data_IF_281598808904
#
_entry.id   IF_281598808904
#
_cell.length_a   1.000
_cell.length_b   1.000
_cell.length_c   1.000
_cell.angle_alpha   90.00
_cell.angle_beta   90.00
_cell.angle_gamma   90.00
#
_symmetry.space_group_name_H-M   'P 1'
#
loop_
_entity.id
_entity.type
_entity.pdbx_description
1 polymer ?
#
# COMPACT_ATOMS: atom_id res chain seq x y z
N UNK A 1 -72.88 37.99 -32.36
CA UNK A 1 -72.75 36.48 -32.54
C UNK A 1 -71.15 36.41 -33.25
N UNK A 2 -70.51 36.81 -31.83
CA UNK A 2 -69.13 37.12 -31.92
C UNK A 2 -68.18 35.81 -31.75
N UNK A 3 -67.35 35.62 -32.46
CA UNK A 3 -66.48 34.11 -32.20
C UNK A 3 -65.21 34.90 -32.04
N UNK A 4 -64.66 34.09 -30.74
CA UNK A 4 -63.46 34.50 -30.20
C UNK A 4 -62.46 33.58 -31.10
N UNK A 5 -61.36 34.34 -31.01
CA UNK A 5 -60.33 33.30 -31.65
C UNK A 5 -59.64 32.72 -30.65
N UNK A 6 -58.92 31.73 -30.35
CA UNK A 6 -58.12 30.91 -29.72
C UNK A 6 -56.60 31.78 -29.71
N UNK A 7 -56.12 31.99 -28.45
CA UNK A 7 -54.87 32.35 -27.86
C UNK A 7 -54.00 31.50 -27.82
N UNK A 8 -53.06 31.40 -28.90
CA UNK A 8 -51.16 30.60 -28.71
C UNK A 8 -51.26 30.64 -27.21
N UNK A 9 -50.44 29.31 -27.11
CA UNK A 9 -49.46 29.21 -26.20
C UNK A 9 -48.18 29.17 -26.28
N UNK A 10 -47.03 29.50 -26.80
CA UNK A 10 -45.93 30.21 -27.16
C UNK A 10 -44.39 30.73 -26.72
N UNK A 11 -44.11 30.20 -26.33
CA UNK A 11 -42.75 30.32 -25.54
C UNK A 11 -42.51 30.77 -24.10
N UNK A 12 -42.14 29.22 -23.69
CA UNK A 12 -40.96 28.76 -22.45
C UNK A 12 -39.81 29.19 -23.53
N UNK A 13 -39.30 30.31 -23.21
CA UNK A 13 -37.12 30.71 -23.29
C UNK A 13 -36.84 29.60 -22.55
N UNK A 14 -36.25 28.68 -22.95
CA UNK A 14 -34.99 28.13 -22.68
C UNK A 14 -33.96 29.51 -21.96
N UNK A 15 -34.13 29.15 -20.75
CA UNK A 15 -32.92 30.12 -19.98
C UNK A 15 -31.73 28.75 -20.19
N UNK A 16 -30.57 29.58 -21.14
CA UNK A 16 -29.26 28.61 -20.97
C UNK A 16 -29.13 29.16 -19.79
N UNK A 17 -28.62 27.90 -19.08
CA UNK A 17 -27.78 28.17 -17.25
C UNK A 17 -26.72 28.54 -17.44
N UNK A 18 -26.60 29.69 -16.52
CA UNK A 18 -25.44 30.59 -15.90
C UNK A 18 -24.40 30.19 -15.83
N UNK A 19 -23.19 30.62 -16.48
CA UNK A 19 -21.53 30.49 -16.56
C UNK A 19 -20.83 30.04 -15.32
N UNK A 20 -21.82 29.71 -14.20
CA UNK A 20 -21.52 30.12 -12.90
C UNK A 20 -22.34 28.14 -12.56
N UNK A 21 -22.88 27.67 -13.21
CA UNK A 21 -23.37 26.49 -12.54
C UNK A 21 -22.45 25.31 -13.37
N UNK A 22 -21.27 25.63 -14.09
CA UNK A 22 -20.50 24.50 -14.83
C UNK A 22 -19.94 24.02 -13.30
N UNK A 23 -20.59 22.49 -12.53
CA UNK A 23 -19.84 22.28 -11.78
C UNK A 23 -18.34 21.79 -12.13
N UNK A 24 -17.65 22.02 -11.78
CA UNK A 24 -15.78 21.76 -12.24
C UNK A 24 -15.90 20.54 -11.94
N UNK A 25 -16.35 19.47 -13.19
CA UNK A 25 -16.14 17.86 -13.15
C UNK A 25 -14.87 17.71 -12.69
N UNK A 26 -14.96 16.99 -11.42
CA UNK A 26 -13.64 16.60 -10.60
C UNK A 26 -12.89 15.66 -11.59
N UNK A 27 -11.67 15.85 -11.93
CA UNK A 27 -10.69 14.91 -12.23
C UNK A 27 -10.82 13.62 -11.64
N UNK A 28 -10.75 12.20 -12.59
CA UNK A 28 -10.79 11.09 -11.88
C UNK A 28 -9.10 10.66 -11.52
N UNK A 29 -8.60 11.30 -12.09
CA UNK A 29 -7.44 11.04 -12.43
C UNK A 29 -6.37 12.49 -11.83
N UNK A 30 -5.35 12.62 -10.84
CA UNK A 30 -4.67 13.48 -10.52
C UNK A 30 -3.26 12.76 -10.46
N UNK A 31 -2.04 13.23 -10.99
CA UNK A 31 -0.58 12.71 -11.62
C UNK A 31 0.51 14.21 -10.72
N UNK A 32 1.14 13.64 -10.09
CA UNK A 32 2.20 14.16 -9.59
C UNK A 32 3.91 13.50 -10.33
N UNK A 33 4.61 14.41 -10.59
CA UNK A 33 6.19 14.10 -10.82
C UNK A 33 7.14 14.52 -9.98
N UNK A 34 7.80 13.30 -9.41
CA UNK A 34 8.81 13.62 -9.01
C UNK A 34 10.24 13.86 -9.10
N UNK A 35 11.09 14.68 -8.83
CA UNK A 35 12.60 14.94 -9.51
C UNK A 35 13.40 13.31 -9.68
N UNK A 36 12.87 12.10 -9.40
CA UNK A 36 13.60 10.69 -9.23
C UNK A 36 12.12 9.20 -9.62
N UNK A 37 13.26 8.37 -9.72
CA UNK A 37 12.28 7.07 -9.35
C UNK A 37 11.43 7.08 -8.19
N UNK A 38 9.96 6.77 -8.14
CA UNK A 38 9.25 6.87 -7.10
C UNK A 38 9.28 5.24 -6.70
N UNK A 39 9.99 4.87 -5.46
CA UNK A 39 10.06 3.36 -5.36
C UNK A 39 9.31 2.82 -3.73
N UNK A 40 9.25 3.88 -3.11
CA UNK A 40 8.40 3.48 -2.19
C UNK A 40 7.32 4.25 -1.73
N UNK A 41 6.08 4.06 -1.50
CA UNK A 41 4.75 4.88 -1.50
C UNK A 41 3.75 4.19 -0.52
N UNK A 42 2.88 5.29 0.14
CA UNK A 42 1.57 4.85 1.10
C UNK A 42 1.04 6.19 1.61
N UNK A 43 -0.09 5.33 1.62
CA UNK A 43 -0.96 6.62 1.90
C UNK A 43 -0.98 6.94 3.37
N UNK A 44 -1.36 8.09 3.68
CA UNK A 44 -1.80 8.52 5.12
C UNK A 44 -3.12 8.55 5.59
N UNK A 45 -3.37 7.52 7.03
CA UNK A 45 -4.76 7.22 7.07
C UNK A 45 -5.76 8.00 8.10
N UNK A 46 -4.71 9.12 8.53
CA UNK A 46 -5.17 10.52 9.06
C UNK A 46 -6.71 10.75 8.81
N UNK A 47 -7.89 10.96 9.18
CA UNK A 47 -8.60 11.69 8.63
C UNK A 47 -8.60 13.54 8.59
N UNK A 48 -7.66 14.18 9.56
CA UNK A 48 -7.24 15.20 9.34
C UNK A 48 -6.64 15.30 8.23
N UNK A 49 -5.90 15.26 7.40
CA UNK A 49 -4.80 14.61 6.15
C UNK A 49 -5.38 13.97 5.39
N UNK A 50 -6.40 14.67 4.10
CA UNK A 50 -6.89 13.64 3.56
C UNK A 50 -6.10 13.89 2.24
N UNK A 51 -5.64 12.90 1.79
CA UNK A 51 -4.91 12.92 0.28
C UNK A 51 -3.76 12.87 0.20
N UNK A 52 -3.10 12.56 1.41
CA UNK A 52 -1.83 12.72 2.10
C UNK A 52 -0.77 11.28 1.46
N UNK A 53 -0.29 11.00 0.83
CA UNK A 53 0.86 10.65 0.81
C UNK A 53 2.41 10.74 0.78
N UNK A 54 3.40 9.49 1.08
CA UNK A 54 4.65 9.82 1.37
C UNK A 54 5.11 9.01 0.26
N UNK A 55 6.04 9.31 -0.54
CA UNK A 55 6.93 8.53 -1.79
C UNK A 55 8.36 9.26 -1.20
N UNK A 56 8.98 7.95 -1.79
CA UNK A 56 10.28 7.74 -1.61
C UNK A 56 11.45 7.58 -2.83
N UNK A 57 12.63 7.75 -2.78
CA UNK A 57 13.27 7.50 -3.97
C UNK A 57 14.02 6.52 -3.91
N UNK A 58 14.71 5.83 -5.58
CA UNK A 58 15.59 5.19 -5.45
C UNK A 58 16.67 5.71 -6.49
N UNK A 59 17.55 5.90 -6.02
CA UNK A 59 18.90 6.51 -6.54
C UNK A 59 20.20 6.22 -5.89
N UNK A 60 20.75 5.54 -7.23
CA UNK A 60 21.80 4.59 -6.70
C UNK A 60 23.21 5.14 -6.26
N UNK A 61 23.13 6.72 -6.71
CA UNK A 61 24.38 7.15 -6.58
C UNK A 61 24.27 8.70 -6.25
N UNK A 62 23.37 9.16 -5.60
CA UNK A 62 22.85 10.12 -5.04
C UNK A 62 22.37 9.89 -3.46
N UNK A 63 21.68 10.88 -2.65
CA UNK A 63 21.07 10.89 -1.46
C UNK A 63 19.96 10.86 -2.12
N UNK A 64 19.83 9.42 -1.62
CA UNK A 64 17.59 8.73 -1.60
C UNK A 64 16.97 10.44 -0.17
N UNK A 65 16.00 10.43 -0.91
CA UNK A 65 14.48 11.64 -0.19
C UNK A 65 13.49 10.62 -0.22
N UNK A 66 12.93 11.39 1.16
CA UNK A 66 11.33 11.07 1.28
C UNK A 66 10.61 12.00 1.09
N UNK A 67 9.66 12.36 0.33
CA UNK A 67 8.61 13.61 0.19
C UNK A 67 7.16 13.13 0.64
N UNK A 68 6.68 14.24 1.41
CA UNK A 68 5.28 13.87 1.78
C UNK A 68 4.53 14.90 0.89
N UNK A 69 3.52 14.00 0.08
CA UNK A 69 2.65 15.20 -0.82
C UNK A 69 1.26 15.37 -0.68
N UNK A 70 0.30 16.32 -0.94
CA UNK A 70 -0.75 16.06 -0.84
C UNK A 70 -1.52 16.81 -2.07
N UNK A 71 -2.91 15.95 -2.40
CA UNK A 71 -3.82 16.55 -3.08
C UNK A 71 -4.41 18.04 -2.48
N UNK A 72 -4.09 18.90 -3.22
CA UNK A 72 -5.46 19.89 -2.62
C UNK A 72 -7.07 20.11 -3.79
N UNK A 73 -7.80 19.81 -3.24
CA UNK A 73 -9.07 19.12 -3.60
C UNK A 73 -9.53 20.28 -4.20
N UNK A 74 -8.88 21.50 -3.68
CA UNK A 74 -9.52 22.91 -4.03
C UNK A 74 -8.83 23.22 -5.59
N UNK A 75 -8.20 22.88 -5.83
CA UNK A 75 -6.91 23.21 -7.48
C UNK A 75 -6.85 21.98 -8.05
N UNK A 76 -7.31 20.77 -7.57
CA UNK A 76 -6.75 19.33 -8.34
C UNK A 76 -5.18 18.87 -8.62
N UNK A 77 -4.68 19.98 -7.55
CA UNK A 77 -3.10 19.76 -7.98
C UNK A 77 -2.83 18.63 -6.56
N UNK A 78 -1.55 17.69 -6.98
CA UNK A 78 -0.66 17.28 -5.84
C UNK A 78 0.53 17.84 -5.84
N UNK A 79 0.90 18.73 -4.27
CA UNK A 79 1.99 19.22 -4.09
C UNK A 79 2.50 19.07 -3.16
N UNK A 80 3.64 19.22 -3.23
CA UNK A 80 5.20 18.71 -2.32
C UNK A 80 5.17 19.85 -1.22
N UNK A 81 5.39 19.99 0.23
CA UNK A 81 5.69 20.57 0.82
C UNK A 81 7.18 20.41 1.31
N UNK A 82 8.36 21.14 0.83
CA UNK A 82 9.45 21.13 0.73
C UNK A 82 10.30 21.05 2.42
N UNK A 83 8.98 21.68 3.14
CA UNK A 83 9.43 21.22 4.92
C UNK A 83 9.62 19.99 5.09
N UNK A 84 8.34 19.48 4.55
CA UNK A 84 8.10 17.99 4.89
C UNK A 84 9.41 16.79 3.99
N UNK A 85 9.73 17.32 3.23
CA UNK A 85 11.29 16.47 2.50
C UNK A 85 12.40 16.14 3.42
N UNK A 86 12.70 15.37 3.71
CA UNK A 86 14.17 14.64 4.06
C UNK A 86 14.72 13.82 3.37
N UNK A 87 15.99 14.23 3.87
CA UNK A 87 16.77 12.59 3.22
C UNK A 87 17.27 11.85 3.50
N UNK A 88 17.61 10.69 2.97
CA UNK A 88 17.33 9.18 3.72
C UNK A 88 18.72 8.67 2.81
N UNK A 89 19.51 7.90 3.97
CA UNK A 89 20.70 7.29 3.43
C UNK A 89 20.86 6.13 2.58
N UNK A 90 19.89 5.62 2.48
CA UNK A 90 19.81 4.38 1.21
C UNK A 90 17.99 4.28 0.37
N UNK A 91 17.92 3.47 -0.10
CA UNK A 91 16.50 3.84 -0.89
C UNK A 91 15.61 3.30 0.29
N UNK A 92 14.53 3.64 0.87
CA UNK A 92 13.63 2.89 1.61
C UNK A 92 12.62 1.86 0.94
N UNK A 93 12.83 0.77 1.43
CA UNK A 93 12.20 -0.20 0.63
C UNK A 93 10.98 -0.35 0.74
N UNK A 94 10.54 0.43 2.45
CA UNK A 94 8.42 0.49 2.28
C UNK A 94 8.65 1.72 3.26
N UNK A 95 7.31 2.91 3.04
CA UNK A 95 7.06 3.81 3.78
C UNK A 95 5.68 3.65 4.44
N UNK A 96 5.14 4.08 5.62
CA UNK A 96 4.05 3.56 6.25
C UNK A 96 3.72 4.64 7.08
N UNK A 97 3.10 5.51 7.26
CA UNK A 97 2.17 6.65 8.35
C UNK A 97 1.44 5.53 9.54
N UNK A 98 1.81 6.34 10.72
CA UNK A 98 1.29 5.45 12.29
C UNK A 98 -0.16 4.81 11.79
N UNK A 99 -0.97 3.87 12.25
CA UNK A 99 -2.03 3.66 11.64
C UNK A 99 -3.21 4.16 12.48
N UNK A 100 -3.56 5.52 13.12
CA UNK A 100 -3.78 6.48 13.80
C UNK A 100 -5.17 7.15 13.36
N UNK A 101 -6.04 6.60 12.77
CA UNK A 101 -7.16 6.83 12.21
C UNK A 101 -8.07 8.34 13.03
N UNK A 102 -7.95 8.24 13.98
CA UNK A 102 -8.61 9.23 14.60
C UNK A 102 -7.79 10.60 15.63
N UNK A 103 -6.37 10.56 14.91
CA UNK A 103 -5.31 11.59 14.94
C UNK A 103 -5.58 11.76 17.30
N UNK A 104 -5.44 10.42 17.30
CA UNK A 104 -4.75 10.64 18.71
C UNK A 104 -3.58 10.67 19.51
N UNK A 105 -2.65 10.39 18.32
CA UNK A 105 -1.57 9.97 18.54
C UNK A 105 -0.46 11.18 17.88
N UNK A 106 0.63 11.53 18.05
CA UNK A 106 2.24 11.70 17.18
C UNK A 106 1.66 11.80 15.74
N UNK A 107 1.74 12.83 15.20
CA UNK A 107 1.83 12.17 13.67
C UNK A 107 3.76 11.46 12.70
N UNK A 108 3.59 9.86 12.96
CA UNK A 108 4.99 9.45 12.55
C UNK A 108 4.72 8.77 11.25
N UNK A 109 6.03 8.83 10.84
CA UNK A 109 6.25 8.02 9.65
C UNK A 109 7.05 6.97 9.70
N UNK A 110 7.03 5.50 9.23
CA UNK A 110 8.10 4.78 9.49
C UNK A 110 8.89 4.34 7.81
N UNK A 111 9.85 4.37 8.19
CA UNK A 111 10.67 4.10 6.85
C UNK A 111 11.55 2.73 7.37
N UNK A 112 12.09 1.88 6.19
CA UNK A 112 13.10 0.47 6.17
C UNK A 112 13.76 0.97 5.27
N UNK A 113 15.47 0.51 5.37
CA UNK A 113 16.41 0.29 4.50
C UNK A 113 17.27 -0.29 5.07
N UNK A 114 18.41 -0.16 5.32
CA UNK A 114 19.77 -0.77 6.47
C UNK A 114 18.98 -1.02 8.35
N UNK A 115 18.30 -0.41 7.92
CA UNK A 115 17.43 -0.26 9.45
C UNK A 115 15.96 0.49 9.31
N UNK A 116 15.29 0.14 10.81
CA UNK A 116 14.25 0.86 10.66
C UNK A 116 13.99 2.08 11.73
N UNK A 117 13.39 3.06 10.62
CA UNK A 117 13.77 4.61 11.45
C UNK A 117 12.07 5.18 11.73
N UNK A 118 11.78 5.54 12.52
CA UNK A 118 10.97 6.55 12.78
C UNK A 118 11.10 7.90 13.08
N UNK A 119 10.08 8.66 11.91
CA UNK A 119 10.50 10.35 12.13
C UNK A 119 8.95 10.51 12.51
N UNK A 120 9.02 11.76 13.05
CA UNK A 120 8.12 12.75 13.63
C UNK A 120 7.66 14.03 12.61
N UNK A 121 6.25 13.90 12.47
CA UNK A 121 6.09 15.17 11.80
C UNK A 121 5.18 16.14 12.02
N UNK A 122 5.91 17.30 12.51
CA UNK A 122 5.75 18.62 12.94
C UNK A 122 4.36 19.29 12.89
N UNK A 123 3.50 19.12 12.29
CA UNK A 123 2.43 20.56 11.36
C UNK A 123 2.57 22.26 11.60
N UNK A 124 3.20 21.96 13.38
CA UNK A 124 2.66 23.69 14.07
C UNK A 124 4.73 24.22 14.58
N UNK A 125 5.70 23.70 13.98
CA UNK A 125 6.75 24.12 13.94
C UNK A 125 7.17 25.53 12.93
N UNK A 126 7.75 25.94 13.33
CA UNK A 126 8.14 27.68 13.01
C UNK A 126 8.85 26.97 12.60
N UNK A 127 10.25 26.16 13.05
CA UNK A 127 11.44 26.01 12.17
C UNK A 127 11.12 25.41 10.42
N UNK A 128 12.31 25.31 9.80
CA UNK A 128 12.41 24.89 8.38
C UNK A 128 12.60 23.65 8.22
N UNK A 129 12.47 22.73 8.93
CA UNK A 129 12.03 21.58 8.59
C UNK A 129 10.92 20.88 9.64
N UNK A 130 10.42 20.72 8.97
CA UNK A 130 9.28 20.11 9.93
C UNK A 130 8.80 18.26 10.22
N UNK A 131 10.12 17.70 9.84
CA UNK A 131 10.21 16.03 10.09
C UNK A 131 11.59 16.26 10.87
N UNK A 132 11.31 15.13 12.13
CA UNK A 132 12.85 14.79 12.70
C UNK A 132 12.30 13.15 13.14
N UNK A 133 13.90 12.93 12.85
CA UNK A 133 14.13 11.47 13.18
C UNK A 133 13.67 11.59 14.68
N UNK A 134 12.83 10.57 15.25
CA UNK A 134 12.53 10.78 16.40
C UNK A 134 13.11 9.46 16.73
N UNK A 135 13.67 8.13 16.15
CA UNK A 135 14.21 6.69 16.21
C UNK A 135 14.81 6.07 15.72
N UNK A 136 16.09 5.64 15.74
CA UNK A 136 16.58 4.50 14.73
C UNK A 136 17.11 3.18 15.30
N UNK A 137 15.99 2.34 14.94
CA UNK A 137 15.94 1.07 15.58
C UNK A 137 16.76 -0.21 14.97
N UNK A 138 17.87 -0.25 16.02
CA UNK A 138 18.82 -1.17 15.77
C UNK A 138 18.55 -2.34 16.52
N UNK A 139 18.42 -3.85 16.08
CA UNK A 139 18.40 -5.21 16.76
C UNK A 139 19.51 -5.67 17.63
N UNK A 140 20.41 -4.89 16.68
CA UNK A 140 21.90 -5.58 17.76
C UNK A 140 22.71 -4.45 18.17
N UNK A 141 22.44 -4.08 19.69
CA UNK A 141 22.91 -3.41 20.47
C UNK A 141 24.93 -3.97 20.39
N UNK A 142 24.79 -4.80 20.10
CA UNK A 142 26.39 -5.46 20.79
C UNK A 142 27.31 -6.01 18.99
N UNK A 143 26.57 -5.46 17.57
CA UNK A 143 27.10 -6.05 16.53
C UNK A 143 27.28 -4.92 15.59
N UNK A 144 27.72 -4.55 14.67
CA UNK A 144 27.81 -3.53 13.29
C UNK A 144 26.93 -4.07 12.70
N UNK A 145 26.77 -5.31 12.38
CA UNK A 145 25.90 -5.95 10.71
C UNK A 145 24.45 -6.17 11.48
N UNK A 146 23.45 -5.67 10.57
CA UNK A 146 21.83 -6.02 10.48
C UNK A 146 21.84 -5.87 9.09
N UNK A 147 21.08 -7.59 8.74
CA UNK A 147 20.87 -7.71 7.47
C UNK A 147 20.31 -6.61 7.38
N UNK A 148 19.57 -5.79 6.17
CA UNK A 148 18.84 -5.03 5.18
C UNK A 148 17.52 -5.46 5.49
N UNK A 149 16.28 -4.15 5.70
CA UNK A 149 15.16 -5.20 5.86
C UNK A 149 14.80 -5.04 4.55
N UNK A 150 13.90 -5.58 4.54
CA UNK A 150 13.22 -6.06 2.85
C UNK A 150 11.68 -5.17 2.90
N UNK A 151 11.12 -5.23 4.50
CA UNK A 151 9.59 -4.60 4.38
C UNK A 151 9.71 -4.75 5.78
N UNK A 152 8.07 -3.92 5.70
CA UNK A 152 7.64 -3.73 7.25
C UNK A 152 6.55 -3.85 7.38
N UNK A 153 6.03 -4.13 8.38
CA UNK A 153 4.11 -3.95 8.55
C UNK A 153 3.77 -3.19 9.75
N UNK A 154 2.88 -1.76 10.25
CA UNK A 154 2.70 -1.67 11.11
C UNK A 154 1.24 -2.10 11.81
N UNK A 155 1.66 -2.32 12.90
CA UNK A 155 0.22 -3.03 13.67
C UNK A 155 -0.97 -2.43 13.81
N UNK A 156 -1.91 -2.09 13.10
CA UNK A 156 -3.45 -1.41 13.17
C UNK A 156 -3.91 -1.67 14.82
N UNK A 157 -3.93 -2.90 15.39
CA UNK A 157 -4.46 -3.22 16.27
C UNK A 157 -3.91 -2.85 17.81
N UNK A 158 -2.29 -2.91 17.51
CA UNK A 158 -1.49 -2.48 18.14
C UNK A 158 -0.36 -1.26 18.05
N UNK A 159 -1.26 0.08 17.46
CA UNK A 159 0.37 0.45 16.74
C UNK A 159 1.51 0.78 17.55
N UNK A 160 2.07 0.32 18.42
CA UNK A 160 3.23 0.55 19.45
C UNK A 160 4.31 -0.87 18.42
N UNK A 161 3.36 -1.51 18.05
CA UNK A 161 4.31 -2.82 17.45
C UNK A 161 4.39 -2.54 15.90
N UNK A 162 5.53 -2.78 15.25
CA UNK A 162 5.94 -2.76 13.78
C UNK A 162 6.59 -4.32 13.95
N UNK A 163 6.65 -5.24 12.43
CA UNK A 163 7.02 -6.23 12.17
C UNK A 163 8.06 -5.83 11.19
N UNK A 164 9.21 -6.36 10.63
CA UNK A 164 10.03 -6.08 10.04
C UNK A 164 10.24 -7.39 9.08
N UNK A 165 10.89 -7.25 8.00
CA UNK A 165 11.56 -8.98 7.37
C UNK A 165 12.61 -7.75 7.19
N UNK A 166 13.77 -9.51 6.58
CA UNK A 166 15.15 -9.06 5.98
C UNK A 166 15.49 -10.24 5.66
N UNK A 167 17.18 -9.62 4.94
CA UNK A 167 17.35 -10.84 4.36
C UNK A 167 18.54 -11.68 4.57
N UNK A 168 18.44 -11.39 6.35
CA UNK A 168 18.98 -12.80 7.01
C UNK A 168 17.99 -13.56 7.42
N UNK A 169 16.87 -13.92 6.63
CA UNK A 169 16.08 -15.14 6.98
C UNK A 169 15.01 -14.74 8.30
N UNK A 170 15.76 -13.14 9.13
CA UNK A 170 14.47 -13.42 10.17
C UNK A 170 13.36 -12.33 10.27
N UNK A 171 12.32 -12.38 11.19
CA UNK A 171 10.96 -11.48 10.96
C UNK A 171 11.18 -10.94 12.54
N UNK A 172 11.24 -9.26 12.98
CA UNK A 172 11.58 -9.07 13.96
C UNK A 172 10.49 -8.31 14.64
N UNK A 173 10.09 -8.39 15.84
CA UNK A 173 8.86 -7.32 15.96
C UNK A 173 9.47 -6.31 17.24
N UNK A 174 9.33 -5.28 16.98
CA UNK A 174 9.73 -4.24 17.40
C UNK A 174 8.51 -3.41 18.70
N UNK A 175 8.61 -3.21 19.54
CA UNK A 175 8.38 -1.83 20.46
C UNK A 175 8.32 -0.84 20.30
N UNK A 176 7.92 0.36 19.32
CA UNK A 176 7.82 1.54 18.67
C UNK A 176 8.36 2.03 20.41
N UNK A 177 7.40 2.04 21.32
CA UNK A 177 7.72 3.29 22.56
C UNK A 177 9.02 3.02 23.40
N UNK A 178 9.01 1.59 23.40
CA UNK A 178 10.20 1.35 24.36
C UNK A 178 11.64 1.10 23.57
N UNK A 179 11.34 1.59 22.09
CA UNK A 179 12.78 1.36 21.09
C UNK A 179 12.95 0.27 21.26
N UNK A 180 12.93 -0.70 21.43
CA UNK A 180 13.27 -2.18 21.92
C UNK A 180 12.87 -3.23 20.83
N UNK A 181 13.22 -4.43 20.41
CA UNK A 181 13.26 -5.88 20.05
C UNK A 181 12.13 -6.34 21.19
N UNK A 182 11.00 -6.80 20.55
CA UNK A 182 9.85 -7.74 21.77
C UNK A 182 10.01 -8.85 21.05
N UNK A 183 10.63 -9.32 19.84
CA UNK A 183 10.85 -10.72 19.65
C UNK A 183 11.55 -10.37 18.19
N UNK A 184 12.20 -11.51 18.35
CA UNK A 184 13.11 -11.89 16.98
C UNK A 184 13.00 -13.47 16.48
N UNK A 185 12.28 -13.94 15.13
CA UNK A 185 12.44 -15.14 15.04
C UNK A 185 13.13 -15.06 13.68
N UNK A 186 14.08 -16.40 13.40
CA UNK A 186 14.45 -17.03 11.87
C UNK A 186 12.49 -17.74 11.36
N UNK A 187 12.58 -16.54 10.91
CA UNK A 187 11.26 -17.38 9.74
C UNK A 187 10.99 -17.95 8.99
N UNK A 188 12.49 -18.44 8.25
CA UNK A 188 12.36 -18.69 6.58
C UNK A 188 13.99 -19.69 6.56
N UNK A 189 13.80 -20.60 5.90
CA UNK A 189 15.24 -21.13 5.70
C UNK A 189 15.92 -20.28 4.34
N UNK A 190 15.54 -19.29 3.68
CA UNK A 190 15.86 -18.48 2.85
C UNK A 190 15.27 -16.44 3.15
N UNK A 191 15.72 -15.84 2.78
CA UNK A 191 15.76 -14.30 2.16
C UNK A 191 13.75 -13.97 2.60
N UNK A 192 13.70 -13.29 3.71
CA UNK A 192 12.52 -12.81 4.05
C UNK A 192 11.89 -12.02 3.15
N UNK A 193 10.93 -11.22 2.33
CA UNK A 193 10.99 -10.15 1.35
C UNK A 193 9.37 -9.81 1.69
N UNK A 194 8.89 -10.43 2.29
CA UNK A 194 7.56 -9.11 2.93
C UNK A 194 7.11 -9.94 4.64
N UNK A 195 6.14 -9.13 5.09
CA UNK A 195 5.42 -9.53 6.23
C UNK A 195 4.43 -8.92 6.44
N UNK A 196 3.27 -8.87 6.92
CA UNK A 196 1.53 -8.79 6.87
C UNK A 196 1.13 -8.81 8.34
N UNK A 197 0.59 -8.14 9.44
CA UNK A 197 -0.28 -8.52 10.27
C UNK A 197 -1.55 -8.90 10.09
N UNK A 198 -1.85 -9.87 10.56
CA UNK A 198 -3.42 -10.47 10.48
C UNK A 198 -4.03 -9.91 11.83
N UNK A 199 -3.77 -9.51 12.76
CA UNK A 199 -4.16 -9.07 14.45
C UNK A 199 -3.18 -8.85 14.95
N UNK A 200 -3.04 -8.60 16.38
CA UNK A 200 -2.59 -8.10 17.48
C UNK A 200 -1.48 -8.68 17.55
N UNK A 201 -1.56 -10.17 17.18
CA UNK A 201 -0.37 -11.11 17.64
C UNK A 201 -0.07 -11.85 16.90
N UNK A 202 -0.79 -11.81 15.44
CA UNK A 202 -0.62 -12.92 15.01
C UNK A 202 0.21 -12.17 13.08
N UNK A 203 0.65 -12.59 12.28
CA UNK A 203 1.41 -11.76 11.44
C UNK A 203 2.01 -13.65 10.20
N UNK A 204 2.40 -12.63 8.92
CA UNK A 204 2.21 -13.73 8.56
C UNK A 204 3.89 -13.07 7.19
N UNK A 205 4.62 -14.15 7.19
CA UNK A 205 5.37 -13.76 5.88
C UNK A 205 6.10 -14.77 4.58
N UNK A 206 6.39 -13.72 3.87
CA UNK A 206 7.08 -14.52 2.43
C UNK A 206 8.90 -14.33 2.09
N UNK A 207 8.94 -15.24 1.53
CA UNK A 207 10.47 -16.12 1.29
C UNK A 207 10.32 -16.16 0.00
N UNK A 208 12.23 -16.09 -0.10
CA UNK A 208 12.93 -16.58 -1.40
C UNK A 208 12.94 -18.32 -1.19
N UNK A 209 12.24 -19.17 -0.19
CA UNK A 209 12.13 -20.34 0.04
C UNK A 209 10.49 -20.90 -0.38
N UNK A 210 10.07 -19.72 -1.47
CA UNK A 210 9.21 -19.96 -1.86
C UNK A 210 7.52 -20.62 -1.09
N UNK A 211 7.60 -20.04 0.32
CA UNK A 211 6.71 -20.43 1.37
C UNK A 211 5.93 -18.80 1.88
N UNK A 212 5.22 -19.35 2.30
CA UNK A 212 3.97 -18.31 3.52
C UNK A 212 3.78 -19.13 4.65
N UNK A 213 4.29 -18.23 5.41
CA UNK A 213 4.44 -18.99 7.11
C UNK A 213 3.86 -17.74 8.07
N UNK A 214 2.56 -18.22 8.85
CA UNK A 214 2.19 -17.44 9.67
C UNK A 214 2.72 -17.81 11.09
N UNK A 215 2.59 -16.61 12.08
CA UNK A 215 3.03 -16.87 13.32
C UNK A 215 2.10 -16.72 13.71
N UNK A 216 2.20 -17.13 15.41
CA UNK A 216 1.66 -16.29 16.61
C UNK A 216 2.52 -16.48 17.74
N UNK A 217 2.17 -15.06 18.34
CA UNK A 217 3.36 -14.34 19.15
C UNK A 217 2.95 -15.02 20.70
N UNK A 218 2.04 -15.77 20.78
CA UNK A 218 1.67 -16.61 22.14
C UNK A 218 2.34 -17.73 22.05
N UNK A 219 2.83 -17.88 20.75
CA UNK A 219 3.48 -19.95 20.58
C UNK A 219 4.69 -19.15 19.46
N UNK A 220 5.67 -19.11 19.73
CA UNK A 220 7.34 -17.86 19.19
C UNK A 220 8.54 -19.19 18.85
N UNK A 221 8.04 -20.45 19.03
CA UNK A 221 8.62 -21.82 18.96
C UNK A 221 8.23 -22.73 17.24
N UNK A 222 6.85 -22.43 17.27
CA UNK A 222 6.22 -22.69 16.20
C UNK A 222 5.39 -21.78 14.99
N UNK A 223 5.42 -21.99 13.85
CA UNK A 223 4.96 -21.44 12.17
C UNK A 223 4.14 -22.35 11.51
N UNK A 224 3.43 -22.00 11.26
CA UNK A 224 2.12 -22.52 9.98
C UNK A 224 2.51 -22.38 8.80
N UNK A 225 2.80 -23.34 7.75
CA UNK A 225 3.06 -23.01 6.55
C UNK A 225 1.53 -23.18 6.03
N UNK A 226 1.33 -22.10 5.47
CA UNK A 226 -0.33 -22.04 4.56
C UNK A 226 0.05 -22.30 3.12
N UNK A 227 1.43 -21.72 2.72
CA UNK A 227 1.42 -21.93 0.92
C UNK A 227 2.61 -22.06 0.76
N UNK A 228 2.94 -23.19 -0.01
CA UNK A 228 4.31 -23.50 -0.45
C UNK A 228 4.46 -23.53 -1.77
N UNK A 229 5.38 -23.21 -2.85
CA UNK A 229 5.22 -23.21 -4.08
C UNK A 229 5.37 -24.53 -4.83
N UNK A 230 4.93 -25.35 -5.62
CA UNK A 230 5.27 -26.32 -6.12
C UNK A 230 6.62 -26.34 -7.04
N UNK A 231 6.93 -25.33 -7.33
CA UNK A 231 8.26 -25.25 -8.13
C UNK A 231 9.16 -24.95 -7.32
N UNK A 232 10.92 -25.60 -7.61
CA UNK A 232 11.64 -25.38 -6.96
C UNK A 232 11.94 -23.63 -7.47
N UNK A 233 12.37 -23.18 -6.51
CA UNK A 233 13.42 -21.64 -6.82
C UNK A 233 12.29 -20.70 -7.00
N UNK A 234 11.29 -20.82 -6.28
CA UNK A 234 10.03 -19.79 -7.10
C UNK A 234 9.92 -18.72 -5.73
N UNK A 235 10.68 -17.84 -5.65
CA UNK A 235 10.52 -16.43 -4.64
C UNK A 235 9.12 -15.94 -4.52
N UNK A 236 8.72 -16.21 -2.88
CA UNK A 236 7.72 -15.16 -3.21
C UNK A 236 8.00 -13.82 -2.45
N UNK A 237 7.33 -12.78 -3.21
CA UNK A 237 7.71 -10.96 -2.75
C UNK A 237 6.71 -10.18 -2.35
N UNK A 238 5.62 -10.44 -1.95
CA UNK A 238 4.74 -9.61 -1.77
C UNK A 238 3.65 -10.63 -0.99
N UNK A 239 3.22 -9.59 -0.11
CA UNK A 239 2.40 -10.16 0.74
C UNK A 239 0.99 -9.36 1.23
N UNK A 240 -0.08 -9.33 0.84
CA UNK A 240 -1.46 -8.73 1.42
C UNK A 240 -2.25 -9.12 2.38
N UNK A 241 -2.27 -9.15 3.32
CA UNK A 241 -3.54 -9.48 4.40
C UNK A 241 -4.91 -9.00 4.37
N UNK A 242 -5.94 -9.57 4.29
CA UNK A 242 -7.22 -8.99 4.31
C UNK A 242 -7.45 -8.76 5.46
N UNK A 243 -7.68 -7.27 5.25
CA UNK A 243 -8.13 -6.58 6.88
C UNK A 243 -9.98 -6.68 7.29
N UNK A 244 -10.73 -6.59 6.21
CA UNK A 244 -12.27 -7.07 6.66
C UNK A 244 -12.05 -8.54 6.42
N UNK A 245 -11.33 -9.40 6.07
CA UNK A 245 -11.82 -10.72 6.47
C UNK A 245 -10.22 -11.68 6.41
N UNK A 246 -10.00 -11.56 7.63
CA UNK A 246 -8.37 -12.28 7.83
C UNK A 246 -8.60 -13.31 7.56
N UNK A 247 -8.88 -14.59 7.12
CA UNK A 247 -9.05 -15.72 6.61
C UNK A 247 -8.19 -15.75 5.11
N UNK A 248 -8.41 -14.40 4.73
CA UNK A 248 -7.81 -14.35 3.28
C UNK A 248 -6.46 -13.58 3.07
N UNK A 249 -5.52 -14.10 2.72
CA UNK A 249 -4.36 -13.48 2.16
C UNK A 249 -3.97 -13.65 0.46
N UNK A 250 -3.42 -12.54 -0.07
CA UNK A 250 -3.17 -12.93 -1.49
C UNK A 250 -1.33 -12.51 -1.31
N UNK A 251 -0.52 -13.26 -2.03
CA UNK A 251 0.87 -13.23 -2.73
C UNK A 251 1.09 -13.13 -3.86
N UNK A 252 2.17 -12.75 -4.06
CA UNK A 252 2.82 -12.71 -5.46
C UNK A 252 4.52 -13.13 -5.83
N UNK A 253 4.42 -14.31 -7.12
CA UNK A 253 5.45 -15.16 -6.90
C UNK A 253 6.16 -14.10 -8.45
N UNK A 254 7.49 -14.07 -7.64
CA UNK A 254 8.64 -13.26 -8.37
C UNK A 254 8.18 -13.73 -9.93
N UNK A 255 9.00 -12.80 -10.69
CA UNK A 255 8.78 -12.29 -12.19
C UNK A 255 7.67 -13.45 -12.62
N UNK A 256 6.50 -13.69 -12.30
CA UNK A 256 5.36 -14.37 -12.59
C UNK A 256 3.88 -13.04 -12.76
N UNK A 257 2.94 -13.59 -13.76
CA UNK A 257 1.80 -12.64 -13.77
C UNK A 257 0.66 -13.50 -13.26
N UNK A 258 1.07 -14.22 -12.42
CA UNK A 258 0.18 -14.56 -11.18
C UNK A 258 0.17 -13.99 -9.91
N UNK A 259 -1.15 -13.62 -9.33
CA UNK A 259 -1.46 -13.61 -8.24
C UNK A 259 -2.33 -14.91 -7.07
N UNK A 260 -1.48 -15.02 -5.92
CA UNK A 260 -2.17 -16.48 -5.58
C UNK A 260 -2.97 -16.22 -4.37
N UNK A 261 -3.98 -16.32 -4.36
CA UNK A 261 -5.23 -16.01 -3.26
C UNK A 261 -5.32 -17.41 -2.09
N UNK A 262 -5.03 -17.32 -0.96
CA UNK A 262 -4.67 -18.11 0.22
C UNK A 262 -5.92 -18.25 0.83
N UNK A 263 -6.45 -19.23 1.69
CA UNK A 263 -7.35 -19.19 2.55
C UNK A 263 -6.54 -19.98 3.84
N UNK A 264 -6.62 -19.32 5.00
CA UNK A 264 -5.91 -19.53 6.31
C UNK A 264 -6.32 -21.16 6.99
N UNK A 265 -7.57 -21.27 6.96
CA UNK A 265 -8.14 -21.75 7.14
C UNK A 265 -8.04 -23.84 6.32
N UNK A 266 -7.38 -23.52 5.33
CA UNK A 266 -7.09 -24.08 3.64
C UNK A 266 -5.99 -24.24 3.26
N UNK A 267 -4.71 -24.91 4.17
CA UNK A 267 -3.26 -24.39 3.72
C UNK A 267 -3.08 -25.74 2.78
N UNK A 268 -2.26 -25.06 2.17
CA UNK A 268 -1.65 -25.80 0.65
C UNK A 268 -2.27 -25.27 -0.48
N UNK A 269 -3.21 -24.94 -0.76
CA UNK A 269 -4.12 -25.27 -2.42
C UNK A 269 -4.52 -23.40 -2.63
N UNK A 270 -4.42 -22.75 -3.10
CA UNK A 270 -5.00 -21.82 -3.48
C UNK A 270 -6.65 -21.71 -3.65
N UNK A 271 -6.78 -20.54 -3.08
CA UNK A 271 -8.73 -20.93 -2.83
C UNK A 271 -8.83 -19.93 -4.95
N UNK A 272 -7.92 -19.12 -4.94
CA UNK A 272 -8.11 -18.59 -6.25
C UNK A 272 -6.64 -17.99 -6.70
N UNK A 273 -6.62 -18.42 -8.01
CA UNK A 273 -5.19 -18.30 -9.03
C UNK A 273 -5.67 -16.80 -9.72
N UNK A 274 -5.11 -15.13 -10.03
CA UNK A 274 -5.65 -14.29 -10.33
C UNK A 274 -4.72 -14.16 -12.05
N UNK A 275 -5.31 -14.14 -12.96
CA UNK A 275 -4.26 -14.71 -14.06
C UNK A 275 -4.67 -14.06 -15.70
N UNK A 276 -4.55 -12.71 -15.30
CA UNK A 276 -4.51 -11.96 -16.07
C UNK A 276 -3.94 -10.80 -16.91
N UNK A 277 -3.19 -10.38 -15.77
CA UNK A 277 -1.65 -10.00 -16.46
C UNK A 277 -0.76 -10.34 -17.05
N UNK A 278 -0.29 -9.35 -18.40
CA UNK A 278 0.57 -10.35 -19.34
C UNK A 278 1.66 -10.39 -19.38
N UNK A 279 2.49 -9.43 -17.68
CA UNK A 279 3.69 -9.77 -17.22
C UNK A 279 3.72 -9.73 -15.84
N UNK A 280 5.14 -9.61 -15.38
CA UNK A 280 5.34 -9.65 -13.91
C UNK A 280 4.32 -9.02 -13.07
N UNK A 281 3.81 -9.46 -12.12
CA UNK A 281 2.73 -8.21 -10.83
C UNK A 281 3.68 -7.91 -9.62
N UNK A 282 3.75 -6.87 -9.57
CA UNK A 282 4.74 -6.04 -8.74
C UNK A 282 3.96 -5.70 -7.39
N UNK A 283 2.35 -5.50 -7.21
CA UNK A 283 2.06 -4.89 -6.26
C UNK A 283 0.57 -5.16 -6.10
N UNK A 284 -0.12 -5.48 -4.95
CA UNK A 284 -1.15 -6.24 -4.46
C UNK A 284 -2.08 -4.65 -3.40
N UNK A 285 -3.02 -4.95 -3.63
CA UNK A 285 -3.73 -3.88 -2.29
C UNK A 285 -4.98 -4.55 -2.17
N UNK A 286 -5.63 -5.24 -1.31
CA UNK A 286 -6.76 -5.53 -1.00
C UNK A 286 -7.94 -3.88 -0.34
N UNK A 287 -9.12 -4.17 -1.03
CA UNK A 287 -9.92 -2.85 -0.25
C UNK A 287 -9.87 -2.70 0.68
N UNK A 288 -10.10 -1.52 1.26
CA UNK A 288 -9.96 -0.92 2.80
C UNK A 288 -11.73 -1.41 3.45
N UNK A 289 -12.43 -1.10 2.55
CA UNK A 289 -13.88 -0.98 2.76
C UNK A 289 -14.29 -2.53 2.48
N UNK A 290 -13.88 -3.50 1.84
CA UNK A 290 -14.54 -4.79 0.84
C UNK A 290 -13.41 -6.06 0.95
N UNK A 291 -13.98 -7.07 1.84
CA UNK A 291 -13.51 -8.16 2.23
C UNK A 291 -13.28 -8.79 0.80
N UNK A 292 -13.79 -8.48 -0.10
CA UNK A 292 -13.82 -9.43 -1.96
C UNK A 292 -13.32 -8.50 -2.54
N UNK A 293 -12.38 -7.35 -2.80
CA UNK A 293 -11.94 -6.87 -3.80
C UNK A 293 -10.81 -6.43 -3.53
N UNK A 294 -9.82 -6.82 -4.28
CA UNK A 294 -8.49 -6.56 -4.64
C UNK A 294 -8.04 -6.07 -6.13
N UNK A 295 -6.81 -5.20 -5.75
CA UNK A 295 -6.14 -3.90 -6.74
C UNK A 295 -4.75 -5.15 -7.26
N UNK A 296 -4.31 -5.55 -8.82
CA UNK A 296 -3.00 -5.97 -8.42
C UNK A 296 -2.41 -5.23 -9.68
N UNK A 297 -1.48 -4.98 -9.64
CA UNK A 297 -0.31 -3.83 -10.93
C UNK A 297 0.61 -4.27 -11.33
N UNK A 298 1.29 -4.38 -12.39
CA UNK A 298 2.50 -4.80 -12.48
C UNK A 298 3.37 -3.96 -13.82
N UNK A 299 3.91 -4.93 -14.63
CA UNK A 299 4.68 -4.97 -15.43
C UNK A 299 4.44 -4.79 -17.17
N UNK A 300 3.09 -5.05 -17.25
CA UNK A 300 2.29 -4.91 -18.17
C UNK A 300 1.68 -3.25 -18.19
N UNK A 301 1.94 -2.68 -17.55
CA UNK A 301 1.54 -1.12 -17.29
C UNK A 301 0.17 -0.97 -16.74
N UNK A 302 -0.69 -2.06 -16.28
CA UNK A 302 -2.06 -2.35 -16.04
C UNK A 302 -2.53 -2.37 -14.37
N UNK A 303 -3.13 -1.31 -14.10
CA UNK A 303 -3.63 -2.00 -12.74
C UNK A 303 -5.23 -2.55 -12.84
N UNK A 304 -5.56 -3.90 -12.54
CA UNK A 304 -6.49 -4.50 -12.46
C UNK A 304 -7.50 -4.60 -11.15
N UNK A 305 -8.65 -4.45 -10.83
CA UNK A 305 -9.79 -4.64 -9.79
C UNK A 305 -10.63 -5.66 -10.11
N UNK A 306 -10.34 -6.63 -8.99
CA UNK A 306 -11.18 -8.01 -9.26
C UNK A 306 -12.36 -8.28 -8.13
N UNK A 307 -13.01 -8.23 -8.09
CA UNK A 307 -13.90 -9.13 -7.24
C UNK A 307 -14.36 -10.50 -7.25
N UNK A 308 -13.63 -11.13 -5.86
CA UNK A 308 -12.94 -12.12 -5.48
C UNK A 308 -14.67 -13.26 -4.46
N UNK A 309 -15.80 -12.26 -4.45
CA UNK A 309 -17.55 -12.82 -4.62
C UNK A 309 -17.56 -14.26 -4.56
N UNK A 310 -17.32 -14.82 -5.59
CA UNK A 310 -17.53 -15.52 -6.11
C UNK A 310 -16.51 -16.88 -6.11
N UNK A 311 -15.15 -17.00 -4.81
CA UNK A 311 -14.28 -17.16 -4.55
C UNK A 311 -14.50 -18.43 -4.39
N UNK A 312 -14.27 -19.47 -4.64
CA UNK A 312 -14.28 -20.94 -4.08
C UNK A 312 -15.07 -22.03 -5.36
N UNK A 313 -16.12 -21.08 -5.48
CA UNK A 313 -16.57 -21.76 -7.05
C UNK A 313 -15.92 -21.73 -8.53
N UNK A 314 -15.95 -23.05 -9.02
CA UNK A 314 -15.21 -22.97 -10.44
C UNK A 314 -16.00 -22.01 -11.36
N UNK A 315 -14.68 -21.42 -11.98
CA UNK A 315 -15.56 -20.29 -12.83
C UNK A 315 -14.76 -20.78 -14.07
N UNK A 316 -15.57 -21.38 -15.08
CA UNK A 316 -14.89 -21.46 -16.34
C UNK A 316 -14.10 -20.67 -17.58
N UNK A 317 -13.01 -20.29 -17.61
CA UNK A 317 -12.07 -19.51 -17.67
C UNK A 317 -11.20 -19.00 -16.77
N UNK A 318 -11.56 -18.74 -15.66
CA UNK A 318 -11.45 -18.00 -14.60
C UNK A 318 -11.38 -16.61 -14.43
N UNK A 319 -11.18 -15.81 -13.46
CA UNK A 319 -11.93 -15.01 -12.82
C UNK A 319 -11.46 -13.32 -13.73
N UNK A 320 -12.12 -12.89 -14.18
CA UNK A 320 -11.79 -11.98 -15.18
C UNK A 320 -11.84 -10.48 -14.19
N UNK A 321 -10.74 -9.55 -14.47
CA UNK A 321 -11.07 -8.11 -13.65
C UNK A 321 -12.32 -7.56 -13.86
N UNK A 322 -12.93 -6.55 -12.93
CA UNK A 322 -13.96 -5.17 -13.04
C UNK A 322 -13.40 -4.66 -13.44
N UNK A 323 -12.59 -3.94 -13.09
CA UNK A 323 -12.03 -2.64 -13.90
C UNK A 323 -10.27 -2.52 -14.11
N UNK A 324 -10.17 -2.02 -14.98
CA UNK A 324 -8.55 -2.15 -15.52
C UNK A 324 -8.23 -0.56 -15.96
N UNK A 325 -7.37 -0.52 -15.75
CA UNK A 325 -6.45 1.09 -16.09
C UNK A 325 -4.98 0.73 -16.80
N UNK A 326 -4.85 1.31 -17.45
CA UNK A 326 -3.31 1.51 -18.33
C UNK A 326 -2.68 2.91 -18.18
N UNK A 327 -1.46 2.43 -17.11
CA UNK A 327 -0.77 3.90 -16.43
C UNK A 327 0.52 4.00 -18.02
N UNK A 328 1.32 4.73 -18.55
CA UNK A 328 2.59 5.23 -19.36
C UNK A 328 3.66 4.24 -19.11
N UNK A 329 3.77 3.93 -17.72
CA UNK A 329 5.03 2.43 -17.82
C UNK A 329 4.56 1.17 -17.09
N UNK A 330 5.34 0.46 -16.63
CA UNK A 330 5.50 -0.52 -15.90
C UNK A 330 5.34 0.24 -14.19
N UNK A 331 3.91 -0.62 -13.51
CA UNK A 331 3.95 -0.10 -12.53
C UNK A 331 4.35 -0.82 -11.69
N UNK A 332 5.16 0.08 -10.23
CA UNK A 332 5.99 -0.79 -8.93
C UNK A 332 5.46 -0.77 -7.46
N UNK A 333 4.22 0.50 -7.61
CA UNK A 333 3.54 0.39 -6.59
C UNK A 333 2.34 0.44 -6.48
N UNK A 334 1.41 0.48 -5.85
CA UNK A 334 -0.35 0.51 -5.53
C UNK A 334 -0.58 0.27 -4.25
N UNK A 335 -1.35 1.50 -3.94
CA UNK A 335 -1.99 1.16 -2.28
C UNK A 335 -3.46 1.60 -2.60
N UNK A 336 -3.91 1.34 -1.73
CA UNK A 336 -6.02 1.43 -1.95
C UNK A 336 -6.18 2.38 -0.63
N UNK A 337 -6.53 3.63 -1.03
CA UNK A 337 -6.58 4.57 0.32
C UNK A 337 -7.35 3.95 1.62
N UNK A 338 -7.17 3.66 2.33
CA UNK A 338 -8.01 3.50 3.75
C UNK A 338 -8.99 4.84 4.22
N UNK A 339 -8.47 5.92 4.03
CA UNK A 339 -8.98 7.42 4.72
C UNK A 339 -9.88 7.74 3.03
N UNK A 340 -9.76 7.15 2.62
CA UNK A 340 -10.65 7.70 1.20
C UNK A 340 -10.79 6.27 -0.22
N UNK A 341 -11.92 5.37 0.37
CA UNK A 341 -11.87 3.94 0.09
C UNK A 341 -12.14 3.82 -1.48
N UNK A 342 -12.73 5.40 -2.25
CA UNK A 342 -12.92 5.43 -3.85
C UNK A 342 -11.44 5.75 -4.25
N UNK A 343 -10.49 5.61 -3.88
CA UNK A 343 -9.19 6.23 -4.44
C UNK A 343 -7.99 4.66 -4.09
N UNK A 344 -6.99 5.25 -5.49
CA UNK A 344 -6.43 4.04 -5.64
C UNK A 344 -4.96 5.25 -5.93
N UNK A 345 -3.72 4.82 -5.29
CA UNK A 345 -2.30 5.66 -5.88
C UNK A 345 -1.74 4.08 -6.35
N UNK A 346 -1.04 4.77 -7.29
CA UNK A 346 -0.60 4.14 -8.46
C UNK A 346 1.17 5.06 -8.51
N UNK A 347 2.26 3.68 -8.68
CA UNK A 347 3.74 4.86 -8.87
C UNK A 347 4.10 4.22 -9.87
N UNK A 348 4.46 4.38 -10.98
CA UNK A 348 5.73 4.38 -12.28
C UNK A 348 6.37 5.15 -13.05
N UNK A 349 7.81 4.51 -12.73
CA UNK A 349 8.70 5.66 -12.84
C UNK A 349 9.15 6.96 -12.06
N UNK A 350 8.56 7.81 -12.53
CA UNK A 350 9.41 8.75 -11.35
C UNK A 350 7.29 9.45 -11.18
N UNK A 351 6.50 8.85 -12.02
CA UNK A 351 5.16 9.55 -11.53
C UNK A 351 4.57 8.97 -10.49
N UNK A 352 3.70 9.41 -9.53
CA UNK A 352 2.64 8.88 -8.82
C UNK A 352 0.96 9.63 -9.45
N UNK A 353 0.39 8.95 -9.18
CA UNK A 353 -1.11 8.93 -9.77
C UNK A 353 -2.02 8.52 -9.07
N UNK A 354 -3.57 9.03 -8.55
CA UNK A 354 -4.29 9.17 -7.89
C UNK A 354 -5.16 8.80 -8.55
N UNK A 355 -6.34 7.97 -8.65
CA UNK A 355 -7.54 7.63 -9.76
C UNK A 355 -8.23 6.79 -8.79
N UNK A 356 -9.65 7.28 -8.85
CA UNK A 356 -10.84 7.08 -8.81
C UNK A 356 -10.89 5.60 -9.07
N UNK A 357 -11.83 4.86 -8.02
CA UNK A 357 -12.34 3.52 -8.43
C UNK A 357 -13.68 3.74 -7.75
#
# INVERSE_FOLDING_TARGET
MGATAPTDPSKEANQDPSPDEQQKQRSEIYTYEAPWHIYAMNWSVRRDKKYRLAIASLTEHAQNRVEIVQLDDSTGEIKSDPSLSFDHPYPPTKAIFIPDKDCSKSDLLATSSDYLRIWHINSDSSNSSKVELKSFLNGNKNSEYCGPLTSFDWNEAEPRRIGTSSIDTTCTIWDIERETVDTQLIAHDKEVYDIAWGGAGVFASVSADGSVRVFDLRDKEHSTIIYESSEPDTPLVRLGWNKQDPRYMATIIMDNPKVVVLDIRFPTLPVVELQRHQASVNAIAWAPHSSCHICTAGDDMQALIWDLSSMGQPVEGGLDPILAYTAGAEIEQLQWSSSQPDWVAIAFSNKLQILRV
#
